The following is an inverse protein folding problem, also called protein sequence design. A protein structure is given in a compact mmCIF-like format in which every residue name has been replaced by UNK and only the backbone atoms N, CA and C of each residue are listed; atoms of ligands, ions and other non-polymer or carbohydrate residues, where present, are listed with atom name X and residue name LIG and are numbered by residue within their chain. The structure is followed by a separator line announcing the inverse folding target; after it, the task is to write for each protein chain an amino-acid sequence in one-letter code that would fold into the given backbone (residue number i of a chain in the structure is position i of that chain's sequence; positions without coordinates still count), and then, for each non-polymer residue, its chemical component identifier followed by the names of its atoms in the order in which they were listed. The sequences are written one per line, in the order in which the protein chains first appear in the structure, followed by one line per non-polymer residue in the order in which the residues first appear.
data_IF_887885561315
#
_entry.id   IF_887885561315
#
_cell.length_a   1.000
_cell.length_b   1.000
_cell.length_c   1.000
_cell.angle_alpha   90.00
_cell.angle_beta   90.00
_cell.angle_gamma   90.00
#
_symmetry.space_group_name_H-M   'P 1'
#
loop_
_entity.id
_entity.type
_entity.pdbx_description
1 polymer ?
#
# COMPACT_ATOMS: atom_id res chain seq x y z
N UNK A 1 -8.82 23.65 24.98
CA UNK A 1 -9.98 22.84 24.34
C UNK A 1 -10.83 22.93 25.30
N UNK A 2 -12.00 23.25 25.37
CA UNK A 2 -13.35 22.93 25.96
C UNK A 2 -13.45 21.18 26.05
N UNK A 3 -14.16 20.88 27.10
CA UNK A 3 -14.43 19.07 27.69
C UNK A 3 -14.97 18.49 26.46
N UNK A 4 -16.13 19.55 25.48
CA UNK A 4 -16.77 18.54 24.49
C UNK A 4 -15.39 18.39 23.22
N UNK A 5 -14.68 19.51 22.96
CA UNK A 5 -13.31 19.64 21.93
C UNK A 5 -12.80 18.61 21.97
N UNK A 6 -12.50 17.88 23.70
CA UNK A 6 -11.37 17.19 23.98
C UNK A 6 -12.02 15.87 23.80
N UNK A 7 -13.23 15.75 24.02
CA UNK A 7 -14.10 14.14 23.65
C UNK A 7 -13.93 14.53 22.72
N UNK A 8 -14.73 15.03 21.55
CA UNK A 8 -14.35 14.18 20.01
C UNK A 8 -13.01 14.55 19.43
N UNK A 9 -12.05 15.07 20.24
CA UNK A 9 -10.53 14.38 19.39
C UNK A 9 -10.70 13.16 19.77
N UNK A 10 -10.32 12.88 21.12
CA UNK A 10 -10.61 11.56 21.53
C UNK A 10 -10.92 10.45 21.16
N UNK A 11 -12.54 10.65 20.36
CA UNK A 11 -13.40 9.72 19.48
C UNK A 11 -12.57 9.72 18.80
N UNK A 12 -12.39 10.44 17.42
CA UNK A 12 -11.96 10.73 16.44
C UNK A 12 -10.48 10.54 16.49
N UNK A 13 -9.61 10.47 17.39
CA UNK A 13 -8.36 9.83 17.56
C UNK A 13 -8.77 8.09 18.15
N UNK A 14 -9.47 7.99 18.15
CA UNK A 14 -9.63 6.29 18.96
C UNK A 14 -9.84 5.63 17.35
N UNK A 15 -11.10 6.02 16.77
CA UNK A 15 -11.62 5.37 15.50
C UNK A 15 -10.09 5.47 14.17
N UNK A 16 -9.82 6.61 14.46
CA UNK A 16 -8.42 6.72 13.43
C UNK A 16 -7.31 5.43 13.62
N UNK A 17 -7.09 5.30 14.63
CA UNK A 17 -6.41 4.63 15.62
C UNK A 17 -6.58 2.87 14.50
N UNK A 18 -8.04 2.49 15.04
CA UNK A 18 -8.50 1.56 14.43
C UNK A 18 -8.77 1.30 13.24
N UNK A 19 -9.11 2.05 12.67
CA UNK A 19 -9.03 2.34 11.07
C UNK A 19 -7.93 2.05 10.20
N UNK A 20 -6.21 2.85 10.94
CA UNK A 20 -5.39 2.22 10.54
C UNK A 20 -4.76 0.89 11.04
N UNK A 21 -5.03 0.69 12.33
CA UNK A 21 -4.77 -0.77 12.44
C UNK A 21 -5.36 -1.63 10.88
N UNK A 22 -6.42 -1.44 10.81
CA UNK A 22 -7.27 -2.57 9.62
C UNK A 22 -6.78 -2.01 8.62
N UNK A 23 -6.25 -1.25 8.48
CA UNK A 23 -5.58 -1.38 7.02
C UNK A 23 -4.09 -1.41 6.83
N UNK A 24 -3.76 -1.65 8.11
CA UNK A 24 -2.10 -1.96 8.23
C UNK A 24 -2.13 -3.61 7.91
N UNK A 25 -3.24 -4.29 8.24
CA UNK A 25 -3.58 -5.67 8.63
C UNK A 25 -4.02 -5.81 6.89
N UNK A 26 -4.96 -5.65 6.40
CA UNK A 26 -5.37 -5.57 5.30
C UNK A 26 -4.05 -5.50 4.39
N UNK A 27 -3.00 -4.33 4.20
CA UNK A 27 -1.62 -4.44 3.47
C UNK A 27 -1.04 -5.41 3.81
N UNK A 28 -0.77 -5.81 4.87
CA UNK A 28 0.18 -7.22 5.59
C UNK A 28 0.11 -8.22 4.78
N UNK A 29 -1.86 -7.76 4.53
CA UNK A 29 -2.31 -9.61 3.87
C UNK A 29 -1.98 -9.57 2.56
N UNK A 30 -2.48 -8.29 1.66
CA UNK A 30 -2.03 -8.15 0.52
C UNK A 30 -0.73 -8.30 0.03
N UNK A 31 0.55 -7.69 0.92
CA UNK A 31 1.61 -7.74 0.53
C UNK A 31 2.47 -9.09 0.62
N UNK A 32 1.95 -9.89 1.67
CA UNK A 32 2.38 -11.22 2.10
C UNK A 32 1.75 -12.72 1.27
N UNK A 33 0.52 -12.07 0.51
CA UNK A 33 0.21 -12.67 -0.72
C UNK A 33 0.77 -12.46 -2.03
N UNK A 34 0.73 -11.33 -2.25
CA UNK A 34 1.69 -11.25 -3.60
C UNK A 34 3.28 -11.55 -3.75
N UNK A 35 4.10 -11.46 -2.14
CA UNK A 35 5.32 -11.89 -2.21
C UNK A 35 5.29 -13.60 -2.24
N UNK A 36 3.87 -14.27 -2.15
CA UNK A 36 3.54 -15.23 -2.09
C UNK A 36 3.95 -16.30 -3.56
N UNK A 37 3.12 -15.11 -4.14
CA UNK A 37 2.86 -15.27 -5.80
C UNK A 37 3.99 -15.18 -6.75
N UNK A 38 4.69 -14.60 -6.14
CA UNK A 38 5.42 -14.08 -6.80
C UNK A 38 6.74 -14.99 -6.73
N UNK A 39 6.99 -15.57 -5.89
CA UNK A 39 7.53 -16.64 -5.63
C UNK A 39 7.58 -17.81 -5.88
N UNK A 40 6.48 -18.03 -6.13
CA UNK A 40 5.98 -19.43 -6.41
C UNK A 40 6.16 -19.46 -8.16
N UNK A 41 6.23 -18.27 -8.95
CA UNK A 41 5.87 -18.15 -10.37
C UNK A 41 5.02 -17.82 -10.66
N UNK A 42 3.90 -18.04 -10.02
CA UNK A 42 2.14 -17.48 -10.54
C UNK A 42 2.60 -16.63 -11.75
N UNK A 43 3.29 -15.53 -11.10
CA UNK A 43 3.13 -13.93 -12.11
C UNK A 43 3.93 -13.79 -13.05
N UNK A 44 4.98 -14.83 -13.00
CA UNK A 44 6.21 -14.85 -14.07
C UNK A 44 6.02 -14.17 -15.61
N UNK A 45 4.89 -14.82 -15.99
CA UNK A 45 4.49 -13.89 -17.49
C UNK A 45 3.84 -12.68 -17.43
N UNK A 46 3.13 -12.51 -15.83
CA UNK A 46 2.94 -10.94 -15.98
C UNK A 46 4.26 -10.20 -15.64
N UNK A 47 5.07 -10.70 -14.76
CA UNK A 47 6.64 -9.68 -14.57
C UNK A 47 7.42 -9.58 -15.89
N UNK A 48 7.26 -10.39 -16.45
CA UNK A 48 7.98 -10.58 -17.91
C UNK A 48 7.15 -9.90 -19.02
N UNK A 49 5.89 -9.75 -19.23
CA UNK A 49 5.53 -8.80 -20.06
C UNK A 49 5.54 -7.00 -19.81
N UNK A 50 5.57 -6.94 -18.14
CA UNK A 50 5.57 -5.66 -17.75
C UNK A 50 6.91 -4.97 -17.75
N UNK A 51 7.87 -6.05 -17.49
CA UNK A 51 9.60 -5.69 -18.12
C UNK A 51 9.51 -5.19 -19.41
N UNK A 52 8.74 -6.37 -20.09
CA UNK A 52 9.35 -6.03 -21.69
C UNK A 52 8.13 -4.68 -22.10
N UNK A 53 6.95 -4.46 -21.94
CA UNK A 53 6.38 -3.45 -22.20
C UNK A 53 7.16 -1.81 -21.11
N UNK A 54 7.96 -1.98 -19.84
CA UNK A 54 8.82 -0.84 -20.18
C UNK A 54 9.40 -0.73 -20.77
N UNK A 55 10.27 -1.67 -21.27
CA UNK A 55 11.71 -1.66 -22.30
C UNK A 55 11.38 -0.97 -23.39
N UNK A 56 10.72 -1.48 -23.73
CA UNK A 56 9.27 -1.10 -24.97
C UNK A 56 9.09 0.49 -25.41
N UNK A 57 8.37 0.70 -24.23
CA UNK A 57 7.67 2.15 -23.59
C UNK A 57 8.15 3.32 -24.90
N UNK A 58 7.23 4.02 -25.46
CA UNK A 58 7.59 4.89 -26.52
C UNK A 58 7.87 5.92 -25.63
N UNK A 59 8.58 7.38 -26.12
CA UNK A 59 9.30 8.38 -25.68
C UNK A 59 7.76 9.01 -24.97
N UNK A 60 6.60 9.15 -25.66
CA UNK A 60 5.42 10.18 -25.04
C UNK A 60 5.44 8.99 -23.44
N UNK A 61 5.27 8.15 -23.94
CA UNK A 61 4.59 7.16 -22.35
C UNK A 61 5.13 7.10 -20.86
N UNK A 62 6.91 7.48 -21.60
CA UNK A 62 8.13 7.71 -20.89
C UNK A 62 7.62 9.25 -20.01
N UNK A 63 6.83 10.07 -21.03
CA UNK A 63 7.28 11.38 -20.51
C UNK A 63 5.95 11.69 -19.70
N UNK A 64 4.75 10.42 -19.70
CA UNK A 64 3.33 10.84 -19.16
C UNK A 64 3.85 9.93 -17.98
N UNK A 65 4.83 9.06 -17.36
CA UNK A 65 5.10 8.40 -16.05
C UNK A 65 6.17 10.09 -15.03
N UNK A 66 6.76 10.38 -16.13
CA UNK A 66 7.67 11.25 -15.34
C UNK A 66 6.69 12.34 -14.62
N UNK A 67 5.36 13.06 -15.61
CA UNK A 67 4.57 13.98 -15.43
C UNK A 67 3.80 13.83 -14.36
N UNK A 68 3.38 12.58 -14.20
CA UNK A 68 2.79 11.80 -13.09
C UNK A 68 3.45 11.85 -11.67
N UNK A 69 5.05 11.41 -11.72
CA UNK A 69 5.42 11.91 -10.05
C UNK A 69 6.15 13.16 -10.24
N UNK A 70 6.14 14.13 -11.08
CA UNK A 70 6.13 15.69 -11.03
C UNK A 70 4.83 15.81 -10.35
N UNK A 71 3.38 15.68 -10.80
CA UNK A 71 2.26 15.92 -10.61
C UNK A 71 2.25 15.60 -8.72
N UNK A 72 2.68 14.40 -8.28
CA UNK A 72 2.49 13.87 -6.95
C UNK A 72 3.17 14.98 -6.17
N UNK A 73 4.40 15.08 -6.60
CA UNK A 73 5.21 15.93 -5.71
C UNK A 73 4.65 17.38 -5.60
N UNK A 74 4.14 17.89 -6.86
CA UNK A 74 3.22 19.48 -6.92
C UNK A 74 2.22 19.31 -5.88
N UNK A 75 1.30 18.25 -5.98
CA UNK A 75 -0.04 18.02 -4.83
C UNK A 75 0.81 18.22 -3.55
N UNK A 76 1.47 17.20 -3.37
CA UNK A 76 2.61 17.38 -2.05
C UNK A 76 2.75 19.13 -1.63
N UNK A 77 3.35 19.62 -2.46
CA UNK A 77 3.67 20.90 -1.80
C UNK A 77 2.75 21.85 -1.79
N UNK A 78 1.17 21.91 -2.56
CA UNK A 78 0.35 22.05 -2.15
C UNK A 78 -0.33 22.10 -0.70
N UNK A 79 -0.48 20.95 -0.99
CA UNK A 79 -0.54 20.60 0.77
C UNK A 79 0.04 21.31 1.70
N UNK A 80 1.59 21.14 1.94
CA UNK A 80 2.58 21.85 2.62
C UNK A 80 1.82 23.29 2.94
N UNK A 81 1.91 24.27 1.58
CA UNK A 81 1.40 25.40 1.42
C UNK A 81 -0.09 25.96 1.94
N UNK A 82 -0.89 25.11 1.51
CA UNK A 82 -2.01 25.08 2.12
C UNK A 82 -2.39 25.31 3.81
N UNK A 83 -1.09 24.02 4.28
CA UNK A 83 -1.13 23.96 5.70
C UNK A 83 -0.37 24.87 6.83
N UNK A 84 0.83 25.51 6.01
CA UNK A 84 1.52 26.98 6.39
C UNK A 84 0.63 28.01 6.09
N UNK A 85 0.20 28.33 5.37
CA UNK A 85 -1.35 29.28 5.38
C UNK A 85 -2.08 29.24 6.29
N UNK A 86 -2.57 27.77 6.48
CA UNK A 86 -3.69 27.64 7.63
C UNK A 86 -3.31 27.72 8.96
N UNK A 87 -2.16 28.31 9.30
CA UNK A 87 -1.19 28.35 10.60
C UNK A 87 -0.89 29.42 10.80
N UNK A 88 -0.49 30.42 9.25
CA UNK A 88 -0.48 31.78 9.80
C UNK A 88 -1.57 32.63 9.86
N UNK A 89 -2.87 31.79 9.55
CA UNK A 89 -4.32 32.54 9.86
C UNK A 89 -4.46 32.00 11.01
N UNK A 90 -4.31 30.98 11.74
CA UNK A 90 -4.33 31.00 13.06
C UNK A 90 -3.96 31.85 13.98
N UNK A 91 -2.78 32.22 13.66
CA UNK A 91 -2.08 33.03 14.62
C UNK A 91 -3.25 34.34 14.77
N UNK A 92 -3.80 34.65 15.55
CA UNK A 92 -4.98 35.42 16.07
C UNK A 92 -4.67 36.92 16.43
N UNK A 93 -3.39 36.94 16.42
CA UNK A 93 -2.89 38.18 16.88
C UNK A 93 -2.37 38.83 15.87
N UNK A 94 -2.35 38.68 14.29
CA UNK A 94 -1.76 39.47 13.62
C UNK A 94 -3.10 40.77 13.23
N UNK A 95 -2.40 41.88 14.15
CA UNK A 95 -2.57 43.01 14.05
C UNK A 95 -1.72 43.48 12.88
N UNK A 96 -2.54 43.98 11.68
CA UNK A 96 -2.00 44.60 10.35
C UNK A 96 -0.89 45.68 10.85
N UNK A 97 0.02 44.98 9.83
CA UNK A 97 1.06 46.00 10.27
C UNK A 97 1.69 46.98 8.92
N UNK A 98 1.41 48.19 9.22
CA UNK A 98 1.07 49.52 8.18
C UNK A 98 -0.01 49.20 7.34
N UNK A 99 0.26 49.06 5.89
CA UNK A 99 -0.60 49.48 4.86
C UNK A 99 -0.94 47.88 4.39
N UNK A 100 -0.45 46.68 4.55
CA UNK A 100 -0.78 45.22 4.25
C UNK A 100 -2.12 44.91 4.89
N UNK A 101 -3.06 44.45 4.41
CA UNK A 101 -4.09 43.37 4.48
C UNK A 101 -3.89 42.38 4.77
N UNK A 102 -4.45 41.80 6.63
CA UNK A 102 -4.42 40.63 6.96
C UNK A 102 -5.49 39.69 7.01
N UNK A 103 -5.66 38.64 6.16
CA UNK A 103 -6.49 37.69 5.84
C UNK A 103 -7.21 37.24 7.18
N UNK A 104 -8.40 37.29 7.63
CA UNK A 104 -9.03 36.97 8.74
C UNK A 104 -10.03 35.54 8.45
N UNK A 105 -10.21 34.64 8.82
CA UNK A 105 -11.45 34.04 8.54
C UNK A 105 -12.57 34.08 9.47
N UNK A 106 -13.83 34.56 8.64
CA UNK A 106 -15.29 34.99 9.93
C UNK A 106 -15.79 33.77 10.74
N UNK A 107 -15.98 33.76 11.80
CA UNK A 107 -16.50 32.23 12.54
C UNK A 107 -17.46 32.43 12.83
N UNK A 108 -18.32 33.64 12.96
CA UNK A 108 -19.74 34.21 13.17
C UNK A 108 -20.39 34.31 11.97
N UNK A 109 -21.79 34.06 12.33
CA UNK A 109 -22.68 34.45 10.97
C UNK A 109 -23.26 36.00 11.29
N UNK A 110 -23.12 36.78 12.31
CA UNK A 110 -23.79 37.99 12.93
C UNK A 110 -23.47 39.36 11.44
N UNK A 111 -22.85 38.58 10.39
CA UNK A 111 -22.78 39.58 9.62
C UNK A 111 -23.10 38.73 8.26
N UNK A 112 -23.94 37.70 7.95
CA UNK A 112 -24.34 37.42 7.24
C UNK A 112 -24.86 37.35 5.94
N UNK A 113 -26.34 37.93 6.49
CA UNK A 113 -27.51 38.66 5.82
C UNK A 113 -27.65 39.74 6.35
N UNK A 114 -28.76 40.46 5.93
CA UNK A 114 -29.23 42.13 6.05
C UNK A 114 -30.48 41.29 6.93
N UNK A 115 -30.64 41.64 8.06
CA UNK A 115 -31.53 41.38 8.42
C UNK A 115 -32.53 42.55 8.84
N UNK A 116 -34.20 42.36 8.45
CA UNK A 116 -35.25 43.12 7.70
C UNK A 116 -35.31 44.27 8.66
N UNK A 117 -35.27 44.02 9.94
CA UNK A 117 -34.89 45.01 11.39
C UNK A 117 -34.34 46.02 11.19
N UNK A 118 -33.50 45.83 10.23
CA UNK A 118 -32.57 46.85 10.44
C UNK A 118 -32.17 47.76 9.17
N UNK A 119 -33.39 48.55 9.37
CA UNK A 119 -33.87 49.86 8.21
C UNK A 119 -31.98 50.43 7.68
N UNK A 120 -31.56 51.11 8.48
CA UNK A 120 -30.11 51.76 7.99
C UNK A 120 -29.59 50.90 6.78
N UNK A 121 -29.46 49.54 6.86
CA UNK A 121 -28.45 48.63 5.86
C UNK A 121 -29.76 49.04 4.65
N UNK A 122 -30.64 49.13 4.45
CA UNK A 122 -31.49 49.46 3.03
C UNK A 122 -32.07 50.42 2.46
N UNK A 123 -31.77 51.16 3.20
CA UNK A 123 -31.93 53.14 3.29
C UNK A 123 -30.14 53.95 3.08
N UNK A 124 -28.85 53.11 3.42
CA UNK A 124 -27.82 53.28 2.64
C UNK A 124 -27.67 52.80 2.18
N UNK A 125 -27.70 51.46 1.39
CA UNK A 125 -27.40 50.92 0.10
C UNK A 125 -25.96 49.82 0.77
N UNK A 126 -26.32 49.38 2.14
CA UNK A 126 -25.01 48.94 2.87
C UNK A 126 -25.15 47.21 2.10
N UNK A 127 -24.54 46.88 1.03
CA UNK A 127 -24.37 45.46 0.66
C UNK A 127 -23.59 44.51 0.63
N UNK A 128 -22.56 44.88 2.21
CA UNK A 128 -21.22 44.53 2.17
C UNK A 128 -21.19 43.53 3.03
N UNK A 129 -21.73 42.27 3.34
CA UNK A 129 -22.08 41.21 4.02
C UNK A 129 -21.43 40.19 3.66
N UNK A 130 -21.08 39.18 4.57
CA UNK A 130 -20.24 37.97 3.96
C UNK A 130 -20.49 36.95 4.72
N UNK A 131 -20.49 35.87 4.49
CA UNK A 131 -20.69 34.36 5.18
C UNK A 131 -20.03 33.63 6.66
N UNK A 132 -20.27 32.67 7.10
CA UNK A 132 -19.36 32.37 7.75
C UNK A 132 -18.35 31.48 7.47
N UNK A 133 -17.49 31.59 8.22
CA UNK A 133 -16.40 30.59 6.80
C UNK A 133 -15.56 31.71 5.95
N UNK A 134 -15.86 33.00 5.00
CA UNK A 134 -15.62 33.27 4.18
C UNK A 134 -13.75 33.87 4.92
N UNK A 135 -13.45 34.46 3.88
CA UNK A 135 -11.91 34.92 4.46
C UNK A 135 -11.84 36.46 4.43
N UNK A 136 -11.91 37.39 5.57
CA UNK A 136 -12.23 38.84 4.94
C UNK A 136 -10.35 39.84 5.03
N UNK A 137 -10.22 40.00 4.32
CA UNK A 137 -8.74 40.98 4.08
C UNK A 137 -9.46 42.41 5.12
N UNK A 138 -8.62 42.46 6.33
CA UNK A 138 -8.67 43.26 7.18
C UNK A 138 -7.39 44.80 7.06
N UNK A 139 -7.53 45.77 7.50
CA UNK A 139 -6.66 47.03 7.21
C UNK A 139 -6.64 47.35 8.30
N UNK A 140 -5.32 48.13 8.69
CA UNK A 140 -5.29 49.40 10.04
C UNK A 140 -6.13 49.69 10.35
N UNK A 141 -6.79 49.98 11.89
CA UNK A 141 -7.27 50.67 12.24
C UNK A 141 -7.01 52.04 12.06
N UNK A 142 -7.33 52.89 11.28
CA UNK A 142 -7.86 54.51 11.28
C UNK A 142 -7.65 55.17 12.65
N UNK A 143 -7.26 56.52 12.77
CA UNK A 143 -7.68 57.18 13.93
C UNK A 143 -8.94 56.82 14.71
N UNK A 144 -8.90 57.34 16.00
CA UNK A 144 -10.46 57.44 16.44
C UNK A 144 -11.34 58.15 15.95
N UNK A 145 -11.03 59.39 15.10
CA UNK A 145 -11.52 60.26 14.52
C UNK A 145 -12.15 60.38 13.81
N UNK A 146 -11.34 59.42 13.03
CA UNK A 146 -11.59 59.00 11.45
C UNK A 146 -12.80 57.80 11.02
N UNK A 147 -12.89 57.48 12.46
CA UNK A 147 -13.86 56.35 12.13
C UNK A 147 -15.44 56.87 12.07
N UNK A 148 -16.25 56.53 11.10
CA UNK A 148 -17.37 56.67 10.74
C UNK A 148 -18.83 55.84 10.89
N UNK A 149 -19.74 56.20 10.58
CA UNK A 149 -21.31 55.71 10.72
C UNK A 149 -20.96 54.35 9.87
N UNK A 150 -21.44 53.26 10.05
CA UNK A 150 -21.75 52.53 8.72
C UNK A 150 -19.88 51.95 9.08
N UNK A 151 -18.99 52.07 9.10
CA UNK A 151 -17.26 51.32 9.05
C UNK A 151 -17.70 49.93 9.61
N UNK A 152 -17.17 48.74 8.86
CA UNK A 152 -17.28 47.36 9.73
C UNK A 152 -15.95 47.23 10.49
N UNK A 153 -16.08 47.13 11.37
CA UNK A 153 -14.75 46.88 12.45
C UNK A 153 -14.52 46.11 12.83
N UNK A 154 -13.09 45.69 13.46
CA UNK A 154 -12.65 43.85 14.07
C UNK A 154 -12.87 44.69 15.34
N UNK A 155 -13.21 43.81 16.48
CA UNK A 155 -13.12 44.32 17.98
C UNK A 155 -12.69 43.20 18.95
N UNK A 156 -12.18 43.63 19.75
CA UNK A 156 -12.12 42.27 21.02
C UNK A 156 -12.66 41.88 22.34
N UNK A 157 -13.18 41.08 22.17
CA UNK A 157 -14.22 40.69 23.59
C UNK A 157 -14.00 39.19 24.36
N UNK A 158 -13.26 39.05 24.79
CA UNK A 158 -13.09 37.64 25.82
C UNK A 158 -12.64 37.25 24.93
N UNK A 159 -11.15 37.56 24.42
CA UNK A 159 -10.44 36.86 23.48
C UNK A 159 -10.24 36.35 22.21
N UNK A 160 -11.80 36.84 21.90
CA UNK A 160 -12.49 36.22 20.61
C UNK A 160 -12.58 37.91 19.85
N UNK A 161 -12.35 37.70 18.28
CA UNK A 161 -12.44 38.77 17.50
C UNK A 161 -13.71 38.63 16.75
N UNK A 162 -14.81 39.91 17.07
CA UNK A 162 -15.73 40.12 16.58
C UNK A 162 -16.04 41.47 15.31
N UNK A 163 -16.78 40.99 14.51
CA UNK A 163 -16.89 41.95 13.40
C UNK A 163 -18.37 42.43 12.97
N UNK A 164 -18.47 43.48 13.32
CA UNK A 164 -19.87 44.37 13.64
C UNK A 164 -19.34 45.12 12.84
N UNK A 165 -20.67 46.19 12.76
CA UNK A 165 -20.70 47.62 11.59
C UNK A 165 -20.89 48.47 13.02
N UNK A 166 -20.16 49.96 12.52
CA UNK A 166 -20.62 50.70 13.43
C UNK A 166 -22.22 51.65 13.40
N UNK A 167 -22.77 51.51 14.50
CA UNK A 167 -24.46 51.77 14.05
C UNK A 167 -24.37 53.16 15.36
N UNK A 168 -23.59 53.28 16.10
CA UNK A 168 -24.09 55.01 16.65
C UNK A 168 -22.71 55.29 17.31
N UNK A 169 -22.71 56.44 17.23
CA UNK A 169 -20.95 57.06 17.99
C UNK A 169 -21.75 58.05 19.19
N UNK A 170 -20.68 57.93 20.32
CA UNK A 170 -20.92 58.47 21.55
C UNK A 170 -20.22 59.33 21.53
N UNK A 171 -20.26 60.83 21.83
CA UNK A 171 -18.65 61.62 22.19
C UNK A 171 -18.55 61.75 23.17
N UNK A 172 -17.37 61.99 23.82
CA UNK A 172 -16.93 62.21 25.25
C UNK A 172 -18.17 62.73 26.32
N UNK A 173 -18.42 62.51 26.46
CA UNK A 173 -19.72 62.72 27.96
C UNK A 173 -18.97 62.59 29.26
N UNK A 174 -19.79 63.28 30.57
CA UNK A 174 -20.18 63.15 31.80
C UNK A 174 -19.50 61.81 32.20
N UNK A 175 -19.89 60.47 31.36
CA UNK A 175 -19.89 58.83 32.05
C UNK A 175 -18.96 58.51 31.26
N UNK A 176 -17.83 59.28 30.15
CA UNK A 176 -16.84 58.28 29.82
C UNK A 176 -16.34 60.09 28.77
N UNK A 177 -15.47 60.61 30.19
CA UNK A 177 -15.06 62.17 29.64
C UNK A 177 -13.69 61.97 28.66
N UNK A 178 -12.76 60.41 28.48
CA UNK A 178 -12.10 60.44 28.02
C UNK A 178 -11.82 59.60 26.62
N UNK A 179 -12.80 58.90 25.87
CA UNK A 179 -13.16 58.41 24.90
C UNK A 179 -14.82 58.48 24.52
N UNK A 180 -14.21 58.09 23.07
CA UNK A 180 -15.77 57.93 22.38
C UNK A 180 -16.22 56.27 22.16
N UNK A 181 -17.13 56.13 22.49
CA UNK A 181 -17.90 55.65 22.73
C UNK A 181 -19.00 54.44 21.12
N UNK A 182 -18.59 53.38 20.87
CA UNK A 182 -18.90 52.60 19.39
C UNK A 182 -19.77 52.00 19.70
N UNK A 183 -21.33 52.27 19.12
CA UNK A 183 -22.21 51.10 19.59
C UNK A 183 -21.91 50.10 17.61
N UNK A 184 -22.10 49.27 18.21
CA UNK A 184 -21.37 48.12 17.22
C UNK A 184 -22.61 47.25 17.09
N UNK A 185 -23.21 46.54 15.82
CA UNK A 185 -24.06 45.40 15.42
C UNK A 185 -23.56 44.66 14.63
N UNK A 186 -24.05 43.35 14.62
CA UNK A 186 -23.89 42.42 13.45
C UNK A 186 -25.19 43.08 12.32
N UNK A 187 -25.03 42.90 10.71
CA UNK A 187 -26.03 43.05 10.03
C UNK A 187 -27.29 42.18 9.85
N UNK A 188 -26.83 41.04 10.44
CA UNK A 188 -27.97 39.81 10.84
C UNK A 188 -28.63 39.87 12.31
N UNK A 189 -28.24 40.77 12.90
CA UNK A 189 -28.65 40.74 14.19
C UNK A 189 -29.89 41.49 14.61
N UNK A 190 -30.77 41.85 14.91
CA UNK A 190 -31.98 42.84 15.26
C UNK A 190 -31.29 43.77 16.09
N UNK A 191 -30.21 43.63 17.31
CA UNK A 191 -30.29 44.83 18.02
C UNK A 191 -28.87 45.08 18.22
N UNK A 192 -28.34 45.69 18.53
CA UNK A 192 -26.76 46.60 18.82
C UNK A 192 -26.42 45.66 20.10
N UNK A 193 -24.93 45.46 20.05
CA UNK A 193 -24.49 45.28 21.13
C UNK A 193 -24.64 46.08 22.42
N UNK A 194 -25.19 44.92 23.75
CA UNK A 194 -25.59 45.67 24.67
C UNK A 194 -24.66 46.53 25.23
N UNK A 195 -23.26 46.43 25.13
CA UNK A 195 -22.09 46.77 25.49
C UNK A 195 -21.20 47.92 24.66
N UNK A 196 -20.97 49.11 24.54
CA UNK A 196 -20.76 50.12 23.84
C UNK A 196 -19.17 49.46 24.13
N UNK A 197 -18.53 49.61 22.39
CA UNK A 197 -16.78 49.34 22.07
C UNK A 197 -16.18 50.47 22.32
N UNK A 198 -14.79 50.15 23.24
CA UNK A 198 -14.03 51.43 23.13
C UNK A 198 -13.30 51.11 21.70
N UNK A 199 -12.20 52.30 21.33
CA UNK A 199 -11.67 52.20 20.50
C UNK A 199 -10.26 51.65 20.79
N UNK A 200 -9.84 51.39 22.17
CA UNK A 200 -8.93 50.80 22.72
C UNK A 200 -9.15 49.19 22.35
N UNK A 201 -10.25 48.80 21.91
CA UNK A 201 -10.94 47.20 21.43
C UNK A 201 -10.52 46.92 20.30
N UNK A 202 -10.40 48.01 19.77
CA UNK A 202 -10.86 47.61 18.45
C UNK A 202 -9.14 47.54 17.61
N UNK A 203 -8.96 46.47 16.26
CA UNK A 203 -8.03 46.10 16.00
C UNK A 203 -7.95 46.15 14.67
N UNK A 204 -8.88 46.03 13.58
CA UNK A 204 -8.93 46.63 12.25
C UNK A 204 -10.15 47.12 12.01
N UNK A 205 -9.76 47.20 10.52
CA UNK A 205 -11.46 48.03 9.48
C UNK A 205 -11.19 47.34 8.58
N UNK A 206 -12.84 46.63 8.02
CA UNK A 206 -12.97 46.12 7.02
C UNK A 206 -13.43 46.47 5.82
N UNK A 207 -12.63 46.46 4.77
CA UNK A 207 -13.01 47.90 3.31
C UNK A 207 -14.05 47.00 2.29
N UNK A 208 -14.39 45.76 2.86
CA UNK A 208 -15.38 44.78 1.50
C UNK A 208 -14.61 43.83 0.61
N UNK A 209 -13.44 43.45 0.98
CA UNK A 209 -12.89 42.23 0.14
C UNK A 209 -12.97 41.20 0.84
N UNK A 210 -13.43 39.82 0.38
CA UNK A 210 -13.51 38.69 1.20
C UNK A 210 -13.44 37.61 0.22
N UNK A 211 -12.91 36.84 0.23
CA UNK A 211 -12.37 35.45 -0.70
C UNK A 211 -13.69 34.39 -0.10
N UNK A 212 -14.08 33.87 -0.90
CA UNK A 212 -15.75 32.96 -0.73
C UNK A 212 -15.03 31.45 -0.55
N UNK A 213 -15.78 30.58 0.61
CA UNK A 213 -15.95 29.40 0.60
C UNK A 213 -14.30 28.59 0.87
N UNK A 214 -13.32 29.78 0.83
CA UNK A 214 -11.65 28.69 1.28
C UNK A 214 -11.47 28.33 2.91
N UNK A 215 -12.21 29.37 3.19
CA UNK A 215 -12.27 29.54 4.77
C UNK A 215 -12.46 28.41 5.30
N UNK A 216 -13.80 28.11 5.36
CA UNK A 216 -14.18 26.90 5.75
C UNK A 216 -13.17 25.44 5.97
N UNK A 217 -12.03 25.45 4.51
CA UNK A 217 -11.22 24.31 4.19
C UNK A 217 -9.96 24.78 5.75
N UNK A 218 -9.78 25.90 5.45
CA UNK A 218 -8.95 26.49 6.58
C UNK A 218 -9.17 26.62 8.04
N UNK A 219 -10.66 26.45 8.67
CA UNK A 219 -11.15 26.05 9.92
C UNK A 219 -10.95 24.48 9.99
N UNK A 220 -11.13 23.79 8.90
CA UNK A 220 -10.67 22.33 9.36
C UNK A 220 -9.67 21.99 9.40
N UNK A 221 -9.08 22.44 8.54
CA UNK A 221 -7.34 22.60 8.71
C UNK A 221 -6.61 22.54 10.27
N UNK A 222 -6.98 23.38 10.89
CA UNK A 222 -6.69 24.23 11.88
C UNK A 222 -7.61 23.48 13.50
N UNK A 223 -8.58 22.43 12.98
CA UNK A 223 -9.10 21.89 14.09
C UNK A 223 -8.90 20.22 14.14
N UNK A 224 -8.88 19.61 15.11
CA UNK A 224 -8.24 18.25 15.44
C UNK A 224 -8.31 17.34 14.23
N UNK A 225 -9.51 17.32 13.87
CA UNK A 225 -9.49 16.29 12.76
C UNK A 225 -8.75 16.37 11.16
N UNK A 226 -8.69 17.68 10.96
CA UNK A 226 -7.56 18.67 9.95
C UNK A 226 -6.48 17.80 9.78
N UNK A 227 -5.70 17.90 11.47
CA UNK A 227 -4.57 17.69 11.66
C UNK A 227 -4.38 15.96 11.71
N UNK A 228 -5.16 15.16 11.96
CA UNK A 228 -5.38 13.58 12.13
C UNK A 228 -5.18 13.51 10.31
N UNK A 229 -5.98 13.80 9.33
CA UNK A 229 -6.19 13.25 8.20
C UNK A 229 -4.74 14.02 7.63
N UNK A 230 -3.82 15.15 7.96
CA UNK A 230 -2.89 15.18 7.57
C UNK A 230 -1.94 14.22 7.43
N UNK A 231 -1.63 13.93 9.15
CA UNK A 231 -0.71 13.16 9.17
C UNK A 231 -0.98 11.61 8.66
N UNK A 232 -2.26 11.30 8.48
CA UNK A 232 -2.47 10.04 7.73
C UNK A 232 -1.75 10.06 5.84
N UNK A 233 -2.16 11.49 5.61
CA UNK A 233 -1.86 11.49 4.35
C UNK A 233 -0.68 11.11 4.10
N UNK A 234 0.75 12.09 5.14
CA UNK A 234 1.50 11.89 5.00
C UNK A 234 2.38 10.69 5.60
N UNK A 235 1.79 9.96 6.35
CA UNK A 235 1.97 8.53 6.65
C UNK A 235 1.57 7.58 5.51
N UNK A 236 0.87 7.59 4.69
CA UNK A 236 0.66 6.86 3.20
C UNK A 236 1.82 7.43 1.80
N UNK A 237 2.25 9.12 2.20
CA UNK A 237 3.68 9.16 1.42
C UNK A 237 4.42 8.83 1.64
N UNK A 238 4.89 8.50 3.21
CA UNK A 238 5.70 7.50 3.68
C UNK A 238 6.20 5.82 3.28
N UNK A 239 4.86 5.16 3.21
CA UNK A 239 5.22 3.86 3.44
C UNK A 239 4.86 3.63 2.22
N UNK A 240 4.52 4.38 1.36
CA UNK A 240 3.88 3.60 -0.31
C UNK A 240 5.01 3.52 -0.90
N UNK A 241 6.32 4.29 -0.48
CA UNK A 241 7.77 3.84 -1.58
C UNK A 241 8.68 3.02 -0.92
N UNK A 242 8.28 2.47 0.61
CA UNK A 242 8.58 1.30 1.30
C UNK A 242 8.54 0.51 0.46
N UNK A 243 7.11 0.23 0.67
CA UNK A 243 6.42 -1.12 0.33
C UNK A 243 7.10 -1.54 -1.16
N UNK A 244 6.38 -0.36 -2.20
CA UNK A 244 7.04 -0.54 -3.40
C UNK A 244 8.40 -0.52 -3.66
N UNK A 245 8.90 -0.36 -3.20
CA UNK A 245 10.57 -0.68 -3.34
C UNK A 245 10.71 -2.55 -2.66
N UNK A 246 10.67 -3.04 -1.80
CA UNK A 246 10.48 -4.03 -1.03
C UNK A 246 9.71 -5.13 -2.37
N UNK A 247 8.14 -4.33 -3.25
CA UNK A 247 7.99 -5.71 -4.62
C UNK A 247 8.80 -5.34 -5.84
N UNK A 248 9.41 -4.23 -5.92
CA UNK A 248 10.27 -3.89 -7.09
C UNK A 248 11.63 -5.10 -7.01
N UNK A 249 11.89 -4.81 -5.82
CA UNK A 249 13.41 -5.61 -5.78
C UNK A 249 13.01 -7.20 -5.92
N UNK A 250 11.83 -7.62 -5.08
CA UNK A 250 11.48 -8.73 -5.55
C UNK A 250 11.37 -9.81 -7.10
N UNK A 251 10.58 -8.78 -7.58
CA UNK A 251 10.36 -8.84 -9.07
C UNK A 251 11.61 -8.75 -9.82
N UNK A 252 12.35 -7.85 -9.74
CA UNK A 252 13.60 -7.70 -9.86
C UNK A 252 14.83 -9.30 -10.40
N UNK A 253 14.50 -9.58 -8.63
CA UNK A 253 15.57 -11.09 -8.30
C UNK A 253 14.87 -11.94 -9.41
N UNK A 254 13.74 -12.29 -9.20
CA UNK A 254 12.92 -13.45 -10.15
C UNK A 254 12.82 -12.73 -11.28
N UNK A 255 13.26 -11.73 -11.75
CA UNK A 255 13.32 -11.61 -13.45
C UNK A 255 14.74 -12.07 -13.74
N UNK A 256 16.34 -11.55 -12.88
CA UNK A 256 17.24 -12.24 -13.09
C UNK A 256 17.60 -13.76 -13.36
N UNK A 257 16.48 -14.63 -11.84
CA UNK A 257 16.60 -15.73 -11.97
C UNK A 257 15.59 -16.28 -13.40
N UNK A 258 14.65 -15.53 -14.00
CA UNK A 258 13.99 -16.01 -14.86
C UNK A 258 15.34 -16.20 -16.26
N UNK A 259 15.85 -14.82 -16.85
CA UNK A 259 16.87 -14.70 -17.97
C UNK A 259 18.29 -15.29 -17.65
N UNK A 260 18.41 -15.27 -16.27
CA UNK A 260 19.18 -16.88 -16.33
C UNK A 260 18.97 -17.89 -16.31
N UNK A 261 17.87 -18.13 -16.05
CA UNK A 261 17.41 -19.61 -16.28
C UNK A 261 17.07 -19.83 -17.95
N UNK A 262 16.66 -18.67 -18.40
CA UNK A 262 16.55 -18.90 -19.81
C UNK A 262 17.92 -18.45 -20.92
N UNK A 263 18.93 -17.88 -20.22
CA UNK A 263 20.43 -18.23 -21.05
C UNK A 263 21.11 -19.71 -20.72
N UNK A 264 21.09 -19.90 -19.50
CA UNK A 264 21.47 -21.68 -19.19
C UNK A 264 20.61 -22.64 -20.40
N UNK A 265 19.16 -22.21 -20.32
CA UNK A 265 18.70 -22.90 -21.84
C UNK A 265 19.53 -23.13 -23.22
N UNK A 266 19.31 -21.56 -23.17
CA UNK A 266 19.55 -21.50 -24.78
C UNK A 266 21.44 -21.85 -25.07
N UNK A 267 22.33 -21.93 -24.19
CA UNK A 267 23.75 -22.37 -23.53
C UNK A 267 23.66 -23.74 -23.65
N UNK A 268 22.54 -24.11 -23.04
CA UNK A 268 22.61 -26.01 -23.29
C UNK A 268 22.07 -26.38 -24.52
N UNK A 269 21.28 -25.20 -25.44
CA UNK A 269 21.00 -25.30 -26.48
C UNK A 269 21.68 -25.39 -27.49
N UNK A 270 22.56 -24.57 -27.75
CA UNK A 270 24.06 -23.99 -28.38
C UNK A 270 25.15 -25.31 -28.17
N UNK A 271 25.17 -25.58 -26.65
CA UNK A 271 26.37 -26.41 -26.91
C UNK A 271 26.41 -27.89 -27.56
N UNK A 272 24.57 -28.43 -27.54
CA UNK A 272 23.58 -29.13 -28.25
C UNK A 272 23.56 -29.06 -29.54
N UNK A 273 23.74 -27.77 -30.11
CA UNK A 273 24.03 -27.30 -31.37
C UNK A 273 25.10 -27.85 -32.44
N UNK A 274 25.79 -28.08 -31.66
CA UNK A 274 27.48 -28.18 -32.13
C UNK A 274 27.27 -30.25 -31.95
N UNK A 275 26.57 -31.12 -31.18
CA UNK A 275 26.22 -32.34 -31.44
C UNK A 275 24.79 -32.45 -31.76
N UNK A 276 25.21 -32.79 -33.59
CA UNK A 276 24.15 -33.57 -34.30
C UNK A 276 22.79 -33.42 -34.09
N UNK A 277 22.17 -32.44 -34.88
CA UNK A 277 20.99 -32.06 -34.41
C UNK A 277 19.39 -32.54 -34.76
N UNK A 278 19.59 -33.48 -35.98
CA UNK A 278 18.46 -34.25 -36.32
C UNK A 278 18.49 -35.52 -35.45
N UNK A 279 19.08 -35.73 -34.69
CA UNK A 279 18.97 -36.82 -33.22
C UNK A 279 18.14 -36.34 -32.27
N UNK A 280 18.49 -35.27 -31.87
CA UNK A 280 17.95 -34.36 -30.44
C UNK A 280 16.87 -34.10 -30.31
N UNK A 281 16.08 -33.42 -31.19
CA UNK A 281 14.82 -32.00 -31.26
C UNK A 281 13.50 -34.03 -30.96
N UNK A 282 13.60 -35.07 -31.24
CA UNK A 282 12.93 -36.54 -31.26
C UNK A 282 13.60 -37.08 -29.68
N UNK A 283 14.86 -36.82 -29.29
CA UNK A 283 15.35 -37.29 -28.20
C UNK A 283 14.65 -36.18 -26.62
N UNK A 284 15.06 -34.78 -27.06
CA UNK A 284 14.31 -33.84 -25.54
C UNK A 284 12.63 -33.91 -26.00
N UNK A 285 12.21 -34.48 -27.40
CA UNK A 285 10.06 -34.82 -26.94
C UNK A 285 10.24 -36.03 -26.29
N UNK A 286 11.24 -37.19 -26.49
CA UNK A 286 10.74 -38.12 -25.14
C UNK A 286 11.32 -37.51 -23.53
N UNK A 287 11.92 -36.55 -23.45
CA UNK A 287 12.62 -36.69 -21.89
C UNK A 287 11.71 -36.81 -20.67
N UNK A 288 12.17 -37.96 -19.62
CA UNK A 288 11.11 -37.76 -18.76
C UNK A 288 10.45 -36.14 -18.07
N UNK A 289 11.57 -35.50 -17.93
CA UNK A 289 10.96 -34.15 -17.41
C UNK A 289 9.77 -33.61 -17.87
N UNK A 290 9.94 -33.19 -19.68
CA UNK A 290 8.72 -33.22 -20.90
C UNK A 290 7.38 -33.75 -20.11
N UNK A 291 7.69 -35.27 -19.92
CA UNK A 291 6.75 -36.02 -20.04
C UNK A 291 5.77 -35.75 -18.47
N UNK A 292 7.03 -34.81 -17.62
CA UNK A 292 6.15 -34.94 -16.09
C UNK A 292 5.68 -33.65 -16.71
N UNK A 293 5.96 -32.49 -17.10
CA UNK A 293 5.50 -30.88 -17.50
C UNK A 293 3.75 -31.23 -17.82
N UNK A 294 3.74 -32.10 -18.81
CA UNK A 294 2.36 -32.72 -19.64
C UNK A 294 1.60 -33.39 -18.73
N UNK A 295 1.86 -34.20 -17.56
CA UNK A 295 1.17 -35.20 -16.82
C UNK A 295 0.28 -34.28 -16.26
N UNK A 296 -0.82 -34.89 -15.60
CA UNK A 296 -2.14 -34.72 -14.69
C UNK A 296 -1.43 -34.31 -13.58
N UNK A 297 -2.02 -32.83 -12.78
CA UNK A 297 -1.09 -32.39 -11.66
C UNK A 297 -1.49 -33.67 -10.23
N UNK A 298 -2.38 -34.05 -10.49
CA UNK A 298 -2.38 -35.50 -9.26
C UNK A 298 -1.13 -35.87 -9.82
N UNK A 299 -0.45 -36.71 -10.62
CA UNK A 299 0.58 -37.65 -10.96
C UNK A 299 2.21 -36.33 -10.21
N UNK A 300 1.31 -35.02 -10.67
CA UNK A 300 3.04 -34.04 -10.56
C UNK A 300 2.99 -34.14 -8.87
N UNK A 301 1.78 -33.92 -8.34
CA UNK A 301 2.21 -34.03 -6.85
C UNK A 301 2.38 -35.48 -5.89
N UNK A 302 1.65 -36.78 -6.58
CA UNK A 302 2.56 -37.72 -6.24
C UNK A 302 3.95 -38.08 -7.18
N UNK A 303 4.67 -37.19 -7.28
CA UNK A 303 6.26 -37.11 -7.53
C UNK A 303 6.88 -36.89 -7.12
N UNK A 304 6.38 -35.41 -6.43
CA UNK A 304 6.81 -34.24 -5.25
C UNK A 304 6.64 -35.25 -3.84
N UNK A 305 5.57 -35.66 -4.07
CA UNK A 305 5.64 -36.36 -2.46
C UNK A 305 6.27 -37.76 -2.17
N UNK A 306 6.53 -37.94 -3.08
CA UNK A 306 7.85 -39.56 -3.08
C UNK A 306 9.16 -38.70 -3.12
N UNK A 307 9.22 -37.88 -4.30
CA UNK A 307 10.61 -36.95 -4.07
C UNK A 307 11.32 -36.30 -2.48
N UNK A 308 9.91 -35.87 -2.36
CA UNK A 308 10.33 -35.23 -0.66
C UNK A 308 11.19 -36.69 0.21
N UNK A 309 10.36 -37.60 -0.01
CA UNK A 309 11.11 -39.10 0.97
C UNK A 309 11.88 -39.51 0.56
N UNK A 310 12.15 -39.56 -0.95
CA UNK A 310 13.82 -39.64 -1.25
C UNK A 310 14.92 -39.45 -0.78
N UNK A 311 14.47 -37.74 -0.89
CA UNK A 311 15.66 -36.62 -0.27
C UNK A 311 15.77 -37.15 1.30
N UNK A 312 14.95 -37.55 2.00
CA UNK A 312 15.46 -38.10 3.10
C UNK A 312 16.49 -39.02 3.98
N UNK A 313 16.47 -39.49 2.58
CA UNK A 313 17.89 -40.69 1.98
C UNK A 313 18.90 -40.30 2.46
N UNK A 314 19.82 -40.92 3.50
CA UNK A 314 21.69 -40.20 3.34
C UNK A 314 22.03 -40.75 2.08
N UNK A 315 23.10 -40.03 1.55
CA UNK A 315 23.72 -40.73 0.02
C UNK A 315 23.26 -41.07 -0.98
N UNK A 316 22.07 -40.54 -0.96
CA UNK A 316 20.84 -40.85 -2.35
C UNK A 316 21.62 -40.04 -3.43
N UNK A 317 21.58 -41.01 -4.60
CA UNK A 317 22.36 -40.38 -5.85
C UNK A 317 21.16 -40.64 -6.94
N UNK A 318 20.76 -39.54 -7.87
CA UNK A 318 19.94 -39.22 -8.98
C UNK A 318 20.55 -39.02 -10.43
N UNK A 319 20.11 -40.25 -11.12
CA UNK A 319 20.70 -40.18 -12.14
C UNK A 319 19.49 -40.47 -13.24
N UNK A 320 19.09 -39.26 -13.89
CA UNK A 320 18.34 -39.29 -15.03
C UNK A 320 18.55 -39.62 -16.37
N UNK A 321 17.66 -40.78 -17.11
CA UNK A 321 17.78 -40.92 -18.04
C UNK A 321 16.53 -40.46 -19.20
N UNK A 322 16.56 -40.94 -20.26
CA UNK A 322 15.62 -40.10 -20.93
C UNK A 322 14.09 -40.90 -20.77
N UNK A 323 13.86 -42.35 -19.99
CA UNK A 323 12.55 -42.57 -19.77
C UNK A 323 12.42 -42.66 -18.29
N UNK A 324 13.17 -42.59 -17.32
CA UNK A 324 13.31 -42.93 -15.75
C UNK A 324 14.38 -41.71 -15.18
N UNK A 325 13.76 -41.52 -13.91
CA UNK A 325 14.96 -41.29 -12.87
C UNK A 325 15.20 -42.09 -12.34
N UNK A 326 16.26 -42.75 -11.67
CA UNK A 326 17.02 -43.52 -11.48
C UNK A 326 17.68 -43.12 -9.60
N UNK A 327 17.25 -43.52 -8.72
CA UNK A 327 17.20 -42.98 -7.07
C UNK A 327 18.63 -44.55 -6.47
N UNK A 328 19.40 -44.20 -6.24
CA UNK A 328 20.50 -45.16 -5.95
C UNK A 328 21.31 -44.64 -4.49
N UNK A 329 21.56 -45.61 -3.72
CA UNK A 329 22.56 -45.31 -2.63
C UNK A 329 23.55 -46.18 -2.73
N UNK A 330 25.35 -45.78 -2.83
CA UNK A 330 26.34 -46.50 -3.42
C UNK A 330 26.20 -47.15 -4.91
N UNK A 331 25.79 -48.46 -4.67
CA UNK A 331 25.59 -49.30 -5.64
C UNK A 331 24.43 -49.72 -5.54
N UNK A 332 23.83 -49.73 -4.77
CA UNK A 332 22.36 -50.32 -5.01
C UNK A 332 21.15 -49.19 -5.48
N UNK A 333 20.48 -49.79 -6.19
CA UNK A 333 19.02 -49.08 -6.98
C UNK A 333 18.09 -49.11 -6.14
N UNK A 334 17.88 -47.80 -5.76
CA UNK A 334 16.27 -48.20 -4.26
C UNK A 334 15.01 -47.76 -5.25
N UNK A 335 15.34 -47.18 -6.39
CA UNK A 335 13.90 -46.92 -7.11
C UNK A 335 13.88 -46.59 -8.58
N UNK A 336 13.15 -46.55 -9.54
CA UNK A 336 13.45 -46.42 -10.77
C UNK A 336 12.20 -45.38 -10.89
N UNK A 337 11.77 -44.15 -11.08
CA UNK A 337 10.98 -43.61 -11.68
C UNK A 337 10.19 -42.92 -13.21
N UNK A 338 9.29 -43.87 -13.36
CA UNK A 338 8.91 -43.37 -14.83
C UNK A 338 7.38 -43.03 -15.34
N UNK A 339 7.17 -42.54 -16.47
CA UNK A 339 6.26 -42.62 -16.87
C UNK A 339 5.86 -42.69 -18.28
N UNK A 340 4.75 -43.86 -18.25
CA UNK A 340 3.87 -44.69 -19.51
C UNK A 340 2.56 -44.29 -19.53
N UNK A 341 2.20 -43.72 -20.38
CA UNK A 341 1.12 -44.03 -20.76
C UNK A 341 0.06 -42.62 -20.12
N UNK A 342 0.85 -41.62 -20.11
CA UNK A 342 0.52 -40.14 -19.27
C UNK A 342 0.67 -40.69 -17.54
N UNK A 343 0.68 -41.95 -17.21
CA UNK A 343 0.24 -42.49 -15.91
C UNK A 343 1.93 -42.88 -15.28
N UNK A 344 1.92 -41.84 -14.05
CA UNK A 344 3.82 -42.13 -13.41
C UNK A 344 3.61 -43.48 -12.47
N UNK A 345 4.50 -44.54 -12.53
CA UNK A 345 4.75 -45.60 -12.04
C UNK A 345 6.43 -45.14 -11.30
N UNK A 346 6.15 -46.19 -10.75
CA UNK A 346 7.91 -46.73 -9.37
C UNK A 346 8.04 -47.65 -9.28
N UNK A 347 9.04 -48.17 -9.88
CA UNK A 347 9.91 -49.61 -9.60
C UNK A 347 11.18 -49.65 -8.57
N UNK A 348 11.17 -50.82 -8.01
CA UNK A 348 11.97 -51.43 -6.74
C UNK A 348 12.78 -52.43 -6.89
N UNK A 349 14.21 -52.51 -6.57
CA UNK A 349 14.68 -53.43 -6.03
C UNK A 349 14.18 -54.47 -5.27
N UNK A 350 13.07 -55.24 -5.50
CA UNK A 350 12.41 -55.89 -4.51
C UNK A 350 11.98 -57.25 -5.43
N UNK A 351 11.80 -58.54 -4.69
CA UNK A 351 11.33 -59.55 -5.65
C UNK A 351 9.88 -59.61 -5.35
N UNK A 352 9.52 -59.91 -6.66
CA UNK A 352 7.56 -59.55 -6.87
C UNK A 352 7.03 -60.84 -5.83
N UNK A 353 7.91 -62.10 -6.13
CA UNK A 353 7.50 -63.30 -5.29
C UNK A 353 6.73 -63.00 -4.02
N UNK A 354 8.28 -62.39 -2.79
CA UNK A 354 7.68 -62.57 -1.58
C UNK A 354 6.51 -61.25 -1.34
N UNK A 355 5.92 -60.39 -2.11
CA UNK A 355 4.79 -59.33 -2.34
C UNK A 355 3.57 -60.16 -2.87
N UNK A 356 3.12 -61.13 -3.38
CA UNK A 356 1.94 -61.93 -4.15
C UNK A 356 0.99 -61.98 -3.25
N UNK A 357 1.19 -62.23 -1.61
CA UNK A 357 0.43 -62.33 -0.83
C UNK A 357 0.26 -61.02 0.03
N UNK A 358 0.61 -60.06 -0.46
CA UNK A 358 0.64 -58.83 0.48
C UNK A 358 -0.56 -57.66 0.43
N UNK A 359 -0.71 -56.60 0.90
CA UNK A 359 -1.77 -55.40 0.76
C UNK A 359 -1.44 -54.69 -0.79
N UNK A 360 0.03 -54.68 -1.55
CA UNK A 360 0.45 -54.13 -2.95
C UNK A 360 -0.46 -55.00 -3.65
N UNK A 361 -0.55 -53.78 -4.34
CA UNK A 361 -1.09 -54.01 -6.33
C UNK A 361 -0.21 -53.51 -7.09
N UNK A 362 1.08 -54.42 -7.01
CA UNK A 362 2.21 -54.30 -8.06
C UNK A 362 2.41 -55.19 -9.43
N UNK A 363 3.30 -55.04 -10.16
CA UNK A 363 3.45 -55.73 -11.45
C UNK A 363 4.83 -56.27 -11.69
N UNK A 364 5.00 -57.24 -12.37
CA UNK A 364 6.31 -58.00 -12.47
C UNK A 364 6.29 -57.49 -13.82
N UNK A 365 7.70 -56.13 -13.65
CA UNK A 365 8.42 -55.78 -14.74
C UNK A 365 9.91 -56.21 -14.55
N UNK A 366 10.69 -57.30 -14.89
CA UNK A 366 11.72 -57.91 -14.79
C UNK A 366 11.90 -58.30 -16.03
N UNK A 367 10.89 -58.49 -17.07
CA UNK A 367 10.75 -58.72 -18.69
C UNK A 367 11.15 -57.49 -19.32
N UNK A 368 10.79 -56.31 -18.58
CA UNK A 368 11.05 -54.89 -19.19
C UNK A 368 12.09 -54.45 -19.52
N UNK A 369 12.77 -54.07 -20.57
CA UNK A 369 14.37 -53.44 -20.83
C UNK A 369 14.31 -52.44 -20.21
N UNK A 370 15.57 -52.31 -19.09
CA UNK A 370 15.95 -51.29 -18.37
C UNK A 370 14.92 -51.49 -17.11
N UNK A 371 14.19 -52.61 -16.64
CA UNK A 371 13.62 -52.72 -15.74
C UNK A 371 13.83 -53.81 -14.94
N UNK A 372 14.94 -54.81 -15.34
CA UNK A 372 15.47 -55.76 -14.98
C UNK A 372 15.72 -55.81 -13.88
N UNK A 373 16.54 -54.74 -12.92
CA UNK A 373 16.72 -54.75 -11.63
C UNK A 373 16.08 -53.74 -10.96
N UNK A 374 14.83 -53.68 -10.95
CA UNK A 374 13.80 -53.32 -10.42
C UNK A 374 12.29 -54.03 -10.79
N UNK A 375 12.12 -54.90 -10.44
CA UNK A 375 11.03 -55.92 -11.04
C UNK A 375 9.62 -55.89 -10.61
N UNK A 376 9.81 -55.38 -9.31
CA UNK A 376 8.40 -54.63 -8.59
C UNK A 376 8.25 -53.59 -8.92
N UNK A 377 6.31 -52.97 -9.58
CA UNK A 377 6.30 -51.85 -10.42
C UNK A 377 4.62 -51.73 -9.63
N UNK A 378 4.68 -50.39 -9.41
CA UNK A 378 3.28 -49.38 -8.82
C UNK A 378 2.90 -48.20 -9.90
N UNK A 379 1.60 -48.32 -10.00
CA UNK A 379 1.43 -47.33 -10.25
C UNK A 379 0.92 -45.89 -9.46
N UNK A 380 1.62 -45.23 -9.80
CA UNK A 380 0.99 -44.02 -8.71
C UNK A 380 -0.60 -43.08 -8.70
N UNK A 381 -1.63 -43.67 -8.98
CA UNK A 381 -2.64 -43.40 -9.53
C UNK A 381 -3.63 -42.52 -8.39
N UNK A 382 -3.50 -42.73 -7.38
CA UNK A 382 -4.17 -42.00 -5.77
C UNK A 382 -2.93 -41.92 -4.59
N UNK A 383 -3.88 -41.47 -3.58
CA UNK A 383 -2.83 -41.19 -2.03
C UNK A 383 -2.68 -42.81 -1.96
N UNK A 384 -3.41 -43.93 -1.48
CA UNK A 384 -3.42 -45.26 -1.30
C UNK A 384 -1.90 -45.56 -1.76
N UNK A 385 -1.75 -45.62 -3.53
CA UNK A 385 -0.59 -46.15 -3.68
C UNK A 385 0.82 -45.24 -3.74
N UNK A 386 0.07 -44.00 -3.67
CA UNK A 386 1.31 -42.91 -2.74
C UNK A 386 2.21 -43.35 -1.51
N UNK A 387 0.65 -44.07 -0.45
CA UNK A 387 1.21 -44.26 0.81
C UNK A 387 1.86 -45.62 0.44
N UNK A 388 1.92 -46.38 0.16
CA UNK A 388 2.03 -47.87 -0.38
C UNK A 388 3.48 -47.97 -1.03
N UNK A 389 3.63 -46.77 -1.94
CA UNK A 389 5.21 -46.45 -2.28
C UNK A 389 6.20 -45.80 -1.23
N UNK A 390 5.84 -45.14 -0.61
CA UNK A 390 6.70 -44.87 0.59
C UNK A 390 7.35 -45.93 1.17
N UNK A 391 5.85 -46.62 1.70
CA UNK A 391 6.20 -47.93 2.16
C UNK A 391 7.27 -48.91 1.89
N UNK A 392 6.96 -49.13 0.60
CA UNK A 392 8.05 -49.97 -0.15
C UNK A 392 9.50 -49.37 -0.39
N UNK A 393 9.75 -48.06 -0.44
CA UNK A 393 10.74 -47.57 -0.07
C UNK A 393 12.00 -47.70 1.04
N UNK A 394 10.64 -47.46 2.21
CA UNK A 394 11.60 -47.72 3.31
C UNK A 394 11.55 -49.35 3.70
N UNK A 395 11.01 -50.26 3.20
CA UNK A 395 11.27 -51.97 2.71
C UNK A 395 12.86 -51.75 2.25
N UNK A 396 12.64 -51.58 0.64
CA UNK A 396 14.30 -51.29 0.52
C UNK A 396 15.10 -50.70 0.89
N UNK A 397 15.30 -50.04 1.80
CA UNK A 397 15.99 -48.71 2.55
C UNK A 397 16.80 -49.82 3.54
N UNK A 398 15.37 -50.78 4.37
CA UNK A 398 15.94 -51.52 4.67
C UNK A 398 16.78 -52.74 4.89
N UNK A 399 16.13 -53.44 3.71
CA UNK A 399 16.64 -54.99 3.07
C UNK A 399 18.22 -54.53 2.58
N UNK A 400 18.67 -53.34 2.29
CA UNK A 400 20.05 -53.00 1.54
C UNK A 400 20.81 -52.15 2.75
N UNK A 401 20.40 -52.18 4.43
CA UNK A 401 20.57 -51.03 5.79
C UNK A 401 21.33 -49.72 4.95
N UNK A 402 20.70 -49.34 4.42
CA UNK A 402 21.40 -47.70 3.64
C UNK A 402 20.53 -46.74 4.51
N UNK A 403 20.52 -47.05 5.57
CA UNK A 403 20.76 -45.77 6.86
C UNK A 403 22.24 -45.40 7.14
N UNK A 404 22.55 -44.53 7.55
CA UNK A 404 23.83 -43.60 8.02
C UNK A 404 23.16 -41.99 7.87
N UNK A 405 23.03 -41.25 9.40
CA UNK A 405 22.31 -39.87 9.53
C UNK A 405 23.27 -39.16 9.15
N UNK A 406 22.69 -37.98 8.09
CA UNK A 406 23.29 -37.27 8.25
C UNK A 406 24.45 -36.24 8.88
N UNK A 407 25.62 -36.19 9.36
CA UNK A 407 25.74 -35.55 10.12
C UNK A 407 26.37 -33.78 9.89
N UNK A 408 25.49 -33.67 10.38
CA UNK A 408 25.79 -32.19 9.77
C UNK A 408 26.68 -30.76 10.79
N UNK A 409 27.70 -31.32 9.57
CA UNK A 409 29.41 -30.01 9.73
C UNK A 409 29.68 -29.12 8.41
N UNK A 410 29.17 -28.58 7.76
CA UNK A 410 29.88 -27.37 7.36
C UNK A 410 28.87 -26.09 7.33
N UNK A 411 28.55 -25.48 8.21
CA UNK A 411 28.42 -23.90 8.28
C UNK A 411 29.86 -23.34 8.19
N UNK A 412 29.99 -21.86 7.18
CA UNK A 412 30.67 -21.19 7.38
C UNK A 412 32.01 -21.60 6.25
N UNK A 413 31.97 -20.70 5.02
CA UNK A 413 32.98 -19.76 4.91
C UNK A 413 33.19 -19.45 3.33
N UNK A 414 32.41 -18.10 3.11
CA UNK A 414 32.50 -17.54 2.22
C UNK A 414 32.44 -16.29 2.56
N UNK A 415 33.55 -15.65 2.23
CA UNK A 415 33.56 -14.10 2.20
C UNK A 415 33.35 -13.57 1.04
#
# INVERSE_FOLDING_TARGET
MKGYELYTFLLCLIVLLFLVSFFAVLFTIIIKSNIKLIKHGVEDERILKEHHEKMNKKKGEKAFDVLNSIFSIVVTIFFVVIFGLSFYLNNSDNIPLGNLPVARVVKSDSMSFKNEENDYLFTNNLNNQFETFDIILTYKLPEEKDLKLYDIVVYEKNDTFIVHRIVGIEEPCSTHPDSRYFLLQGDAIQYPDVYPVEYSQMRAIYNGENIKYVGSFIVFLQSPIGWLCLILIFANLFVTPLITKRLEDLEKTRLEYLSFSDKLRKEDYEEDEGKDFLTKKEFLKRSFERKLSKINPIFKNAYASIKEKLMQISDIKIYRSLNFETYTVGKNIVCKIGIKNKKLFISYSLNPKEYEKTKYEFKNVEKIEGLSKTPLSICLNNDFNVQNAKELIDEVVFKYNLNKPRNKKNKRKFI
#
